data_IF_397896833115
#
_entry.id   IF_397896833115
#
_cell.length_a   1.000
_cell.length_b   1.000
_cell.length_c   1.000
_cell.angle_alpha   90.00
_cell.angle_beta   90.00
_cell.angle_gamma   90.00
#
_symmetry.space_group_name_H-M   'P 1'
#
loop_
_entity.id
_entity.type
_entity.pdbx_description
1 polymer ?
#
# COMPACT_ATOMS: atom_id res chain seq x y z
N UNK A 1 -10.13 -12.21 -18.42
CA UNK A 1 -9.24 -10.89 -16.96
C UNK A 1 -8.92 -9.61 -17.98
N UNK A 2 -9.89 -8.64 -17.75
CA UNK A 2 -10.09 -6.86 -18.08
C UNK A 2 -8.03 -6.33 -17.75
N UNK A 3 -7.58 -5.91 -19.01
CA UNK A 3 -6.36 -5.33 -18.79
C UNK A 3 -5.78 -4.57 -17.50
N UNK A 4 -6.90 -3.88 -16.56
CA UNK A 4 -6.56 -3.23 -15.54
C UNK A 4 -5.63 -4.04 -14.44
N UNK A 5 -5.73 -5.58 -14.77
CA UNK A 5 -4.91 -6.62 -13.71
C UNK A 5 -3.19 -6.54 -14.02
N UNK A 6 -2.81 -6.06 -15.41
CA UNK A 6 -1.45 -5.73 -15.60
C UNK A 6 -0.73 -4.84 -14.96
N UNK A 7 -1.22 -3.41 -14.55
CA UNK A 7 -0.79 -2.38 -13.72
C UNK A 7 -0.65 -2.77 -12.84
N UNK A 8 -1.99 -3.52 -12.06
CA UNK A 8 -2.42 -3.82 -10.48
C UNK A 8 -0.92 -5.28 -10.48
N UNK A 9 -0.47 -6.14 -11.03
CA UNK A 9 0.46 -6.84 -11.08
C UNK A 9 1.87 -6.45 -11.28
N UNK A 10 2.38 -5.33 -11.55
CA UNK A 10 3.17 -4.30 -11.87
C UNK A 10 3.25 -3.50 -10.47
N UNK A 11 2.48 -3.14 -10.50
CA UNK A 11 2.27 -2.85 -8.66
C UNK A 11 2.76 -3.42 -7.68
N UNK A 12 2.18 -4.56 -7.43
CA UNK A 12 2.21 -5.78 -6.55
C UNK A 12 4.26 -6.22 -6.96
N UNK A 13 5.17 -5.55 -7.86
CA UNK A 13 6.37 -6.33 -8.14
C UNK A 13 6.91 -5.07 -7.09
N UNK A 14 6.56 -3.64 -7.71
CA UNK A 14 7.23 -2.10 -7.03
C UNK A 14 6.61 -2.63 -5.52
N UNK A 15 5.84 -2.86 -4.83
CA UNK A 15 5.90 -2.96 -3.93
C UNK A 15 6.68 -3.76 -2.93
N UNK A 16 6.80 -5.17 -2.93
CA UNK A 16 7.30 -6.22 -3.34
C UNK A 16 9.09 -5.67 -2.99
N UNK A 17 9.92 -4.83 -3.97
CA UNK A 17 10.55 -4.40 -3.66
C UNK A 17 10.70 -2.42 -2.83
N UNK A 18 9.92 -1.99 -2.36
CA UNK A 18 9.50 -1.19 -1.98
C UNK A 18 10.04 -1.80 -0.18
N UNK A 19 9.63 -3.02 0.16
CA UNK A 19 9.27 -3.33 1.37
C UNK A 19 10.82 -4.48 1.47
N UNK A 20 11.40 -4.89 0.87
CA UNK A 20 12.75 -4.92 0.84
C UNK A 20 14.24 -4.02 1.00
N UNK A 21 13.57 -2.98 0.13
CA UNK A 21 14.48 -1.47 0.45
C UNK A 21 14.08 -1.31 1.54
N UNK A 22 12.90 -0.56 2.29
CA UNK A 22 12.78 -0.37 3.62
C UNK A 22 12.76 -0.92 4.65
N UNK A 23 12.80 -2.52 4.93
CA UNK A 23 14.18 -2.95 5.69
C UNK A 23 15.80 -2.39 5.89
N UNK A 24 15.83 -2.84 4.32
CA UNK A 24 17.32 -2.43 4.15
C UNK A 24 17.41 -0.87 4.36
N UNK A 25 16.10 -0.37 4.75
CA UNK A 25 16.34 1.24 5.59
C UNK A 25 16.75 1.65 6.60
N UNK A 26 15.75 0.69 7.70
CA UNK A 26 15.13 0.59 8.87
C UNK A 26 16.89 0.11 9.94
N UNK A 27 16.38 1.19 11.10
CA UNK A 27 17.36 0.97 11.76
C UNK A 27 19.16 2.17 11.53
N UNK A 28 18.59 2.26 9.99
CA UNK A 28 20.13 3.14 9.39
C UNK A 28 19.49 4.99 9.34
N UNK A 29 18.35 5.00 9.27
CA UNK A 29 17.55 6.04 8.95
C UNK A 29 16.65 6.33 9.88
N UNK A 30 16.28 7.83 10.89
CA UNK A 30 15.44 7.94 11.61
C UNK A 30 13.99 7.87 10.87
N UNK A 31 12.86 7.44 11.63
CA UNK A 31 11.82 6.65 11.17
C UNK A 31 10.67 8.10 10.00
N UNK A 32 10.69 9.02 11.01
CA UNK A 32 10.35 10.60 10.46
C UNK A 32 11.13 11.09 9.00
N UNK A 33 12.69 10.78 9.29
CA UNK A 33 13.11 11.49 7.90
C UNK A 33 13.13 10.52 6.83
N UNK A 34 13.00 8.59 6.99
CA UNK A 34 12.78 7.92 6.29
C UNK A 34 11.84 7.74 5.46
N UNK A 35 10.87 7.97 6.60
CA UNK A 35 9.60 8.27 5.68
C UNK A 35 9.73 9.51 4.53
N UNK A 36 10.10 10.84 5.25
CA UNK A 36 10.22 11.46 4.30
C UNK A 36 10.72 11.69 2.86
N UNK A 37 11.91 11.13 2.81
CA UNK A 37 12.78 10.10 1.70
C UNK A 37 11.93 9.50 0.85
N UNK A 38 11.43 8.85 1.22
CA UNK A 38 10.70 7.92 0.33
C UNK A 38 9.61 8.82 0.20
N UNK A 39 8.91 9.62 0.28
CA UNK A 39 7.47 10.25 -0.32
C UNK A 39 7.85 10.94 -0.92
N UNK A 40 9.43 11.69 -0.63
CA UNK A 40 9.65 12.67 -1.65
C UNK A 40 10.57 12.18 -2.91
N UNK A 41 10.91 10.93 -2.58
CA UNK A 41 11.39 10.17 -4.00
C UNK A 41 9.99 9.77 -5.08
N UNK A 42 9.16 9.88 -4.18
CA UNK A 42 7.71 8.54 -4.91
C UNK A 42 7.12 9.82 -5.87
N UNK A 43 6.68 11.08 -5.01
CA UNK A 43 6.22 12.30 -5.55
C UNK A 43 7.31 12.87 -6.94
N UNK A 44 8.79 12.78 -6.61
CA UNK A 44 9.52 12.71 -7.59
C UNK A 44 9.35 12.01 -8.71
N UNK A 45 9.04 10.33 -8.99
CA UNK A 45 8.68 9.78 -9.26
C UNK A 45 7.86 10.03 -10.50
N UNK A 46 6.46 10.02 -9.49
CA UNK A 46 5.08 10.49 -10.10
C UNK A 46 5.33 11.58 -11.41
N UNK A 47 5.91 12.66 -10.75
CA UNK A 47 6.12 14.00 -11.46
C UNK A 47 7.06 14.01 -12.87
N UNK A 48 8.12 12.94 -12.96
CA UNK A 48 8.61 12.52 -14.24
C UNK A 48 7.70 11.74 -14.50
N UNK A 49 6.32 10.43 -14.25
CA UNK A 49 5.68 10.03 -14.98
C UNK A 49 4.99 11.24 -15.58
N UNK A 50 4.06 11.97 -14.91
CA UNK A 50 3.36 13.01 -15.36
C UNK A 50 3.72 13.71 -16.62
N UNK A 51 5.35 14.20 -16.94
CA UNK A 51 6.12 15.32 -17.66
C UNK A 51 6.20 13.88 -18.96
N UNK A 52 6.73 13.09 -18.54
CA UNK A 52 7.00 11.84 -20.08
C UNK A 52 5.36 11.62 -20.53
N UNK A 53 4.13 11.76 -20.37
CA UNK A 53 2.44 11.53 -20.61
C UNK A 53 1.39 12.61 -20.68
N UNK A 54 1.85 14.29 -21.57
CA UNK A 54 1.30 15.08 -21.55
C UNK A 54 -0.22 14.87 -22.21
N UNK A 55 -1.17 14.98 -21.05
CA UNK A 55 -2.53 14.70 -21.98
C UNK A 55 -3.20 13.57 -22.12
N UNK A 56 -2.62 12.65 -21.27
CA UNK A 56 -3.25 11.33 -21.51
C UNK A 56 -4.22 10.97 -19.60
N UNK A 57 -3.73 11.68 -19.11
CA UNK A 57 -4.71 11.93 -17.99
C UNK A 57 -6.16 12.25 -17.76
N UNK A 58 -6.94 12.06 -16.98
CA UNK A 58 -8.63 12.32 -16.89
C UNK A 58 -7.98 13.87 -16.13
N UNK A 59 -9.09 14.84 -16.84
CA UNK A 59 -9.36 15.96 -16.03
C UNK A 59 -9.40 16.35 -14.62
N UNK A 60 -8.79 16.84 -13.80
CA UNK A 60 -8.99 16.64 -12.15
C UNK A 60 -10.78 17.44 -11.67
N UNK A 61 -10.97 17.19 -11.00
CA UNK A 61 -12.19 17.09 -10.66
C UNK A 61 -11.48 17.85 -8.96
N UNK A 62 -12.17 18.80 -8.20
CA UNK A 62 -11.96 19.33 -6.69
C UNK A 62 -12.15 17.97 -6.08
N UNK A 63 -13.20 16.93 -5.99
CA UNK A 63 -13.51 15.80 -4.93
C UNK A 63 -12.20 15.01 -5.40
N UNK A 64 -11.83 14.63 -6.45
CA UNK A 64 -10.94 13.90 -6.97
C UNK A 64 -9.54 14.06 -6.24
N UNK A 65 -8.91 15.37 -6.16
CA UNK A 65 -8.15 16.13 -5.80
C UNK A 65 -7.76 15.96 -3.98
N UNK A 66 -9.57 15.67 -3.27
CA UNK A 66 -9.45 16.27 -2.08
C UNK A 66 -9.73 14.49 -1.57
N UNK A 67 -9.78 13.85 -2.43
CA UNK A 67 -9.69 12.33 -1.66
C UNK A 67 -8.44 11.18 -2.10
N UNK A 68 -7.51 12.30 -3.06
CA UNK A 68 -6.41 11.60 -3.46
C UNK A 68 -5.37 12.60 -2.64
N UNK A 69 -5.38 13.30 -1.89
CA UNK A 69 -4.42 14.14 -0.71
C UNK A 69 -5.00 13.36 0.59
N UNK A 70 -6.43 13.10 0.24
CA UNK A 70 -6.32 12.22 1.87
C UNK A 70 -6.28 10.92 1.78
N UNK A 71 -5.85 10.33 0.57
CA UNK A 71 -5.40 8.73 0.87
C UNK A 71 -3.88 9.17 0.87
N UNK A 72 -2.89 10.38 0.41
CA UNK A 72 -1.83 10.38 0.76
C UNK A 72 -1.19 10.32 1.81
N UNK A 73 -2.37 10.89 2.92
CA UNK A 73 -2.22 11.46 4.43
C UNK A 73 -2.16 10.01 4.96
N UNK A 74 -2.99 8.81 4.39
CA UNK A 74 -3.15 7.49 4.87
C UNK A 74 -1.60 6.95 4.70
N UNK A 75 -1.19 6.90 3.47
CA UNK A 75 0.19 6.36 3.10
C UNK A 75 1.49 7.14 4.13
N UNK A 76 1.13 8.38 4.31
CA UNK A 76 2.37 8.76 5.27
C UNK A 76 2.62 8.38 6.65
N UNK A 77 1.42 7.67 7.50
CA UNK A 77 0.85 7.19 8.07
C UNK A 77 1.68 5.91 8.14
N UNK A 78 1.14 4.82 7.37
CA UNK A 78 1.77 3.48 7.02
C UNK A 78 3.19 3.86 6.97
N UNK A 79 3.92 4.25 5.96
CA UNK A 79 4.97 4.49 5.66
C UNK A 79 5.95 4.73 7.35
N UNK A 80 5.61 5.64 7.64
CA UNK A 80 5.98 6.18 9.16
C UNK A 80 6.15 4.96 10.37
N UNK A 81 5.21 4.17 10.45
CA UNK A 81 4.38 3.18 11.05
C UNK A 81 5.36 1.85 10.70
N UNK A 82 5.70 1.43 9.35
CA UNK A 82 6.10 0.22 9.27
C UNK A 82 7.88 1.25 9.32
N UNK A 83 8.04 1.73 9.60
CA UNK A 83 9.43 2.10 9.86
C UNK A 83 9.64 1.96 11.31
N UNK A 84 8.52 2.05 12.15
CA UNK A 84 8.70 1.57 13.57
C UNK A 84 8.74 0.41 13.62
N UNK A 85 7.82 0.15 13.17
CA UNK A 85 7.87 -1.61 13.36
C UNK A 85 9.03 -2.48 12.76
N UNK A 86 9.60 -2.60 11.68
CA UNK A 86 10.68 -2.88 11.36
C UNK A 86 11.89 -2.86 12.21
N UNK A 87 12.00 -1.10 12.56
CA UNK A 87 12.83 -0.59 13.59
C UNK A 87 13.10 -1.39 14.77
N UNK A 88 11.53 -1.69 14.82
CA UNK A 88 11.29 -2.66 16.61
C UNK A 88 11.75 -3.99 16.71
N UNK A 89 12.27 -4.41 14.97
CA UNK A 89 12.68 -6.15 14.96
C UNK A 89 11.59 -6.90 14.28
N UNK A 90 10.58 -6.71 13.99
CA UNK A 90 9.91 -6.74 13.10
C UNK A 90 9.74 -7.28 11.81
N UNK A 91 9.91 -8.72 11.14
CA UNK A 91 10.48 -9.56 10.24
C UNK A 91 9.53 -8.88 9.04
N UNK A 92 10.12 -8.69 7.86
CA UNK A 92 9.41 -8.15 6.72
C UNK A 92 8.37 -9.29 6.42
N UNK A 93 8.91 -10.56 6.37
CA UNK A 93 8.27 -11.87 5.74
C UNK A 93 6.78 -11.63 6.63
N UNK A 94 6.62 -10.44 8.17
CA UNK A 94 5.57 -10.98 8.23
C UNK A 94 5.21 -9.23 8.41
N UNK A 95 5.71 -8.34 8.80
CA UNK A 95 5.41 -7.24 8.12
C UNK A 95 4.59 -6.53 7.35
N UNK A 96 5.72 -6.74 5.84
CA UNK A 96 4.99 -6.51 4.88
C UNK A 96 3.53 -7.02 4.55
N UNK A 97 3.37 -8.24 4.76
CA UNK A 97 2.12 -9.15 4.66
C UNK A 97 1.04 -8.03 5.18
N UNK A 98 1.40 -8.18 6.67
CA UNK A 98 -0.01 -7.58 7.61
C UNK A 98 -0.41 -6.32 7.64
N UNK A 99 0.92 -5.03 6.55
CA UNK A 99 0.39 -3.90 6.44
C UNK A 99 -0.69 -3.77 5.05
N UNK A 100 0.27 -4.59 3.94
CA UNK A 100 -0.22 -4.45 2.71
C UNK A 100 -1.30 -5.62 2.54
N UNK A 101 -1.39 -6.11 2.50
CA UNK A 101 -2.75 -7.56 2.78
C UNK A 101 -3.74 -7.49 3.96
N UNK A 102 -3.15 -7.13 4.61
CA UNK A 102 -4.19 -6.41 5.72
C UNK A 102 -4.69 -5.58 5.71
N UNK A 103 -4.70 -4.25 5.06
CA UNK A 103 -4.92 -2.97 4.37
C UNK A 103 -5.62 -3.26 3.39
N UNK A 104 -5.61 -4.42 2.27
CA UNK A 104 -6.15 -4.85 0.89
C UNK A 104 -7.32 -5.36 1.76
N UNK A 105 -7.31 -6.25 2.32
CA UNK A 105 -8.47 -7.13 3.98
C UNK A 105 -9.59 -6.04 3.87
N UNK A 106 -8.75 -5.23 4.96
CA UNK A 106 -10.12 -4.07 5.53
C UNK A 106 -10.41 -3.49 4.13
N UNK A 107 -9.92 -3.33 3.59
CA UNK A 107 -10.46 -2.07 2.11
C UNK A 107 -11.22 -3.01 1.66
N UNK A 108 -11.27 -4.27 1.56
CA UNK A 108 -12.38 -5.34 0.76
C UNK A 108 -13.40 -5.15 1.12
N UNK A 109 -13.87 -5.21 2.88
CA UNK A 109 -14.41 -5.33 3.78
C UNK A 109 -15.01 -3.87 3.65
N UNK A 110 -14.39 -3.09 3.46
CA UNK A 110 -15.05 -1.64 4.14
C UNK A 110 -15.83 -0.65 2.14
N UNK A 111 -15.20 -1.57 0.78
CA UNK A 111 -15.61 -0.95 0.12
C UNK A 111 -16.72 -0.70 -0.05
N UNK A 112 -17.45 -1.58 0.15
CA UNK A 112 -19.29 -1.98 -0.03
C UNK A 112 -19.70 -1.17 0.50
N UNK A 113 -19.64 -0.42 1.83
CA UNK A 113 -20.19 0.27 2.36
C UNK A 113 -20.04 1.84 1.86
N UNK A 114 -18.98 2.12 1.56
CA UNK A 114 -18.67 3.75 1.11
C UNK A 114 -18.86 3.49 -0.11
N UNK A 115 -18.92 2.83 -1.40
CA UNK A 115 -18.63 3.15 -2.60
C UNK A 115 -20.08 2.38 -2.72
N UNK A 116 -20.86 1.90 -1.82
CA UNK A 116 -22.39 1.03 -2.41
C UNK A 116 -22.16 -0.18 -3.58
N UNK A 117 -21.05 -0.79 -3.07
CA UNK A 117 -21.01 -2.10 -4.06
C UNK A 117 -21.29 -3.07 -3.52
N UNK A 118 -21.69 -4.34 -4.50
CA UNK A 118 -22.43 -5.55 -3.99
C UNK A 118 -21.61 -6.35 -2.60
N UNK A 119 -21.93 -6.44 -1.64
CA UNK A 119 -21.02 -7.59 -0.52
C UNK A 119 -21.55 -8.52 -1.52
N UNK A 120 -20.43 -9.82 -1.75
CA UNK A 120 -20.52 -10.65 -2.50
C UNK A 120 -20.09 -11.89 -1.17
N UNK A 121 -20.81 -13.40 -1.31
CA UNK A 121 -20.44 -14.20 -0.39
C UNK A 121 -18.86 -14.43 -0.82
N UNK A 122 -18.53 -14.59 -2.45
CA UNK A 122 -17.05 -14.95 -3.09
C UNK A 122 -16.23 -13.72 -2.36
N UNK A 123 -16.74 -12.40 -2.49
CA UNK A 123 -15.61 -11.76 -1.50
C UNK A 123 -15.30 -11.57 -0.10
N UNK A 124 -16.06 -11.78 0.73
CA UNK A 124 -16.31 -12.44 2.35
C UNK A 124 -15.13 -13.72 1.76
N UNK A 125 -15.59 -14.68 1.30
CA UNK A 125 -14.63 -15.95 1.48
C UNK A 125 -13.25 -15.07 1.33
N UNK A 126 -12.75 -14.92 0.10
CA UNK A 126 -12.13 -14.01 -0.18
C UNK A 126 -11.03 -13.02 0.42
N UNK A 127 -11.67 -12.31 1.47
CA UNK A 127 -11.52 -11.63 2.77
C UNK A 127 -11.21 -12.62 3.82
N UNK A 128 -11.56 -13.72 4.10
CA UNK A 128 -11.03 -14.63 5.36
C UNK A 128 -10.05 -15.47 4.73
N UNK A 129 -9.62 -15.72 3.55
CA UNK A 129 -8.67 -16.59 3.55
C UNK A 129 -7.48 -15.74 2.91
N UNK A 130 -7.82 -14.20 3.49
CA UNK A 130 -6.86 -13.11 3.14
C UNK A 130 -6.12 -13.17 4.64
N UNK A 131 -7.24 -13.17 5.42
CA UNK A 131 -7.38 -12.56 6.76
C UNK A 131 -6.35 -13.69 7.18
N UNK A 132 -6.69 -15.09 7.07
CA UNK A 132 -6.03 -16.30 7.34
C UNK A 132 -4.47 -16.27 7.07
N UNK A 133 -4.53 -16.33 5.85
CA UNK A 133 -2.99 -15.97 5.49
C UNK A 133 -1.91 -15.38 6.23
N UNK A 134 -2.51 -13.91 6.90
CA UNK A 134 -1.96 -12.70 7.40
C UNK A 134 -1.55 -13.63 8.92
N UNK A 135 -2.50 -14.14 9.53
CA UNK A 135 -2.34 -15.21 11.03
C UNK A 135 -1.91 -16.14 10.52
N UNK A 136 -1.56 -16.82 9.64
CA UNK A 136 -0.23 -17.70 9.55
C UNK A 136 1.01 -17.42 9.32
N UNK A 137 1.51 -15.95 8.69
CA UNK A 137 2.48 -15.22 8.17
C UNK A 137 3.21 -14.59 9.45
N UNK A 138 1.86 -14.14 10.21
CA UNK A 138 2.42 -13.76 11.69
C UNK A 138 2.78 -14.73 13.05
N UNK A 139 2.39 -15.77 12.78
CA UNK A 139 3.02 -16.83 13.88
C UNK A 139 3.84 -17.52 13.21
N UNK A 140 4.52 -17.45 11.87
CA UNK A 140 5.90 -18.03 11.63
C UNK A 140 6.89 -17.77 12.72
N UNK A 141 7.11 -18.99 13.21
CA UNK A 141 7.98 -18.95 14.41
C UNK A 141 9.50 -18.18 13.61
N UNK A 142 10.41 -17.34 13.71
CA UNK A 142 11.40 -17.40 12.99
C UNK A 142 12.56 -17.80 14.54
#
# INVERSE_FOLDING_TARGET
MSVWYVPALLAAVCMAGHYLMLRAAAGRVGDALGALCIEATAAAGILVFLLLRPGTEAPPTAQGVIWACASGLFISGVTTLVFTALRLGGPVSATGPMVFAGGVALAALFAPLLFGEAFTARRALGVCLGIASLVVLATERS
#
